data_IF_758137446690
#
_entry.id   IF_758137446690
#
_cell.length_a   1.000
_cell.length_b   1.000
_cell.length_c   1.000
_cell.angle_alpha   90.00
_cell.angle_beta   90.00
_cell.angle_gamma   90.00
#
_symmetry.space_group_name_H-M   'P 1'
#
loop_
_entity.id
_entity.type
_entity.pdbx_description
1 polymer ?
#
# COMPACT_ATOMS: atom_id res chain seq x y z
N UNK A 1 -28.25 -24.16 -5.22
CA UNK A 1 -27.39 -22.82 -4.96
C UNK A 1 -25.84 -22.03 -5.26
N UNK A 2 -25.00 -23.23 -4.64
CA UNK A 2 -23.66 -23.63 -5.22
C UNK A 2 -23.22 -23.74 -7.01
N UNK A 3 -23.68 -24.49 -8.15
CA UNK A 3 -23.61 -24.38 -9.33
C UNK A 3 -23.93 -22.70 -9.78
N UNK A 4 -24.69 -21.83 -9.39
CA UNK A 4 -24.78 -20.87 -9.82
C UNK A 4 -23.85 -19.69 -9.55
N UNK A 5 -23.06 -19.64 -8.48
CA UNK A 5 -22.09 -19.27 -8.03
C UNK A 5 -20.80 -19.66 -8.60
N UNK A 6 -20.54 -20.61 -9.01
CA UNK A 6 -19.57 -21.05 -9.48
C UNK A 6 -19.30 -20.72 -11.50
N UNK A 7 -20.04 -20.77 -11.61
CA UNK A 7 -20.58 -19.98 -13.44
C UNK A 7 -20.20 -18.77 -12.64
N UNK A 8 -21.16 -18.31 -12.28
CA UNK A 8 -20.39 -16.26 -11.82
C UNK A 8 -19.14 -16.26 -11.77
N UNK A 9 -18.69 -17.27 -11.04
CA UNK A 9 -16.93 -16.86 -10.91
C UNK A 9 -16.59 -17.18 -11.93
N UNK A 10 -16.47 -18.09 -12.64
CA UNK A 10 -15.80 -18.32 -13.70
C UNK A 10 -16.02 -17.48 -14.98
N UNK A 11 -17.27 -17.28 -15.20
CA UNK A 11 -17.88 -16.04 -16.23
C UNK A 11 -16.55 -14.58 -15.57
N UNK A 12 -16.79 -14.14 -14.54
CA UNK A 12 -16.31 -13.20 -13.80
C UNK A 12 -14.61 -13.60 -14.10
N UNK A 13 -13.82 -14.51 -13.87
CA UNK A 13 -12.39 -14.41 -14.45
C UNK A 13 -12.16 -14.73 -15.68
N UNK A 14 -12.99 -15.29 -16.57
CA UNK A 14 -13.38 -15.54 -17.92
C UNK A 14 -13.15 -13.88 -18.36
N UNK A 15 -13.80 -12.88 -18.14
CA UNK A 15 -14.28 -11.69 -18.82
C UNK A 15 -12.73 -11.06 -17.98
N UNK A 16 -12.78 -11.30 -16.35
CA UNK A 16 -10.98 -10.34 -15.98
C UNK A 16 -10.01 -10.94 -17.31
N UNK A 17 -9.71 -11.67 -17.65
CA UNK A 17 -8.85 -12.70 -18.06
C UNK A 17 -8.89 -11.71 -20.36
N UNK A 18 -10.09 -11.84 -20.39
CA UNK A 18 -10.25 -11.25 -21.30
C UNK A 18 -9.94 -9.69 -21.55
N UNK A 19 -10.48 -8.80 -20.64
CA UNK A 19 -10.66 -7.29 -20.49
C UNK A 19 -9.06 -7.53 -20.21
N UNK A 20 -8.14 -7.68 -19.53
CA UNK A 20 -7.24 -7.56 -19.03
C UNK A 20 -6.00 -7.60 -20.16
N UNK A 21 -6.53 -8.78 -21.54
CA UNK A 21 -5.83 -9.10 -22.53
C UNK A 21 -6.29 -7.57 -23.76
N UNK A 22 -6.78 -7.61 -23.60
CA UNK A 22 -7.73 -5.91 -24.28
C UNK A 22 -7.50 -4.63 -24.20
N UNK A 23 -6.65 -4.59 -22.28
CA UNK A 23 -5.89 -3.33 -22.00
C UNK A 23 -7.27 -2.02 -21.56
N UNK A 24 -8.63 -2.27 -21.35
CA UNK A 24 -9.46 -0.97 -21.34
C UNK A 24 -9.72 -1.00 -19.55
N UNK A 25 -8.86 0.27 -19.29
CA UNK A 25 -8.76 0.71 -18.28
C UNK A 25 -9.94 1.03 -17.14
N UNK A 26 -11.10 1.72 -17.68
CA UNK A 26 -11.94 2.22 -17.35
C UNK A 26 -13.14 0.89 -16.63
N UNK A 27 -13.03 0.27 -17.49
CA UNK A 27 -13.48 -1.51 -17.07
C UNK A 27 -12.65 -2.09 -16.03
N UNK A 28 -11.36 -1.86 -16.44
CA UNK A 28 -10.24 -3.19 -15.08
C UNK A 28 -10.99 -2.06 -13.91
N UNK A 29 -10.59 -0.86 -13.60
CA UNK A 29 -11.09 0.12 -12.89
C UNK A 29 -12.88 -0.09 -12.32
N UNK A 30 -13.65 -0.64 -12.68
CA UNK A 30 -14.43 -1.14 -12.70
C UNK A 30 -14.92 -2.39 -11.99
N UNK A 31 -13.99 -3.35 -12.13
CA UNK A 31 -13.87 -4.63 -11.58
C UNK A 31 -13.26 -4.39 -10.73
N UNK A 32 -12.04 -3.92 -10.18
CA UNK A 32 -11.59 -3.50 -9.36
C UNK A 32 -12.45 -3.18 -7.88
N UNK A 33 -13.41 -2.12 -8.42
CA UNK A 33 -14.50 -1.64 -7.28
C UNK A 33 -14.88 -2.28 -6.57
N UNK A 34 -15.52 -3.62 -7.64
CA UNK A 34 -16.24 -4.87 -7.08
C UNK A 34 -15.37 -5.91 -6.62
N UNK A 35 -14.64 -6.05 -6.21
CA UNK A 35 -13.22 -6.83 -5.82
C UNK A 35 -12.79 -7.79 -7.21
N UNK A 36 -11.68 -8.14 -7.03
CA UNK A 36 -10.91 -9.15 -7.92
C UNK A 36 -10.65 -10.66 -7.29
N UNK A 37 -10.72 -11.87 -8.46
CA UNK A 37 -10.56 -12.66 -7.75
C UNK A 37 -9.10 -12.98 -7.77
N UNK A 38 -8.30 -13.99 -6.84
CA UNK A 38 -7.25 -14.01 -6.27
C UNK A 38 -6.15 -14.15 -7.49
N UNK A 39 -6.68 -15.35 -8.38
CA UNK A 39 -5.75 -15.44 -9.64
C UNK A 39 -5.99 -13.87 -10.65
N UNK A 40 -6.44 -13.26 -10.74
CA UNK A 40 -6.42 -12.10 -11.60
C UNK A 40 -5.62 -10.94 -10.98
N UNK A 41 -5.48 -10.82 -9.67
CA UNK A 41 -5.28 -9.62 -8.74
C UNK A 41 -4.18 -9.23 -9.18
N UNK A 42 -3.29 -9.77 -9.25
CA UNK A 42 -2.14 -9.43 -9.50
C UNK A 42 -1.74 -8.50 -11.22
N UNK A 43 -2.39 -9.39 -12.03
CA UNK A 43 -2.54 -8.87 -13.49
C UNK A 43 -3.29 -7.61 -13.43
N UNK A 44 -3.99 -7.81 -13.02
CA UNK A 44 -5.24 -6.68 -12.94
C UNK A 44 -4.40 -5.33 -12.67
N UNK A 45 -3.96 -5.85 -10.74
CA UNK A 45 -3.24 -4.46 -10.29
C UNK A 45 -2.26 -3.83 -11.12
N UNK A 46 -1.58 -4.47 -12.03
CA UNK A 46 0.03 -4.27 -12.46
C UNK A 46 -0.45 -3.51 -13.53
N UNK A 47 -1.73 -4.03 -14.30
CA UNK A 47 -2.34 -2.74 -15.55
C UNK A 47 -2.95 -1.83 -14.94
N UNK A 48 -3.71 -1.27 -14.00
CA UNK A 48 -4.59 -0.46 -13.80
C UNK A 48 -3.27 0.61 -13.08
N UNK A 49 -2.02 0.03 -12.29
CA UNK A 49 -0.61 0.75 -11.50
C UNK A 49 -0.05 1.34 -12.59
N UNK A 50 0.21 0.71 -13.67
CA UNK A 50 1.32 0.88 -14.54
C UNK A 50 0.58 2.44 -16.04
N UNK A 51 -0.51 2.10 -16.08
CA UNK A 51 -1.20 2.89 -16.93
C UNK A 51 -1.18 4.25 -16.37
N UNK A 52 -1.37 4.51 -14.86
CA UNK A 52 -1.06 5.61 -14.19
C UNK A 52 -0.07 6.33 -13.69
N UNK A 53 0.93 5.36 -13.97
CA UNK A 53 2.33 5.85 -13.86
C UNK A 53 3.05 6.67 -15.08
N UNK A 54 2.16 6.10 -16.26
CA UNK A 54 3.09 6.38 -17.99
C UNK A 54 2.08 8.23 -18.29
N UNK A 55 1.79 8.80 -17.36
CA UNK A 55 1.33 9.66 -17.47
C UNK A 55 2.10 10.97 -16.72
N UNK A 56 2.82 10.63 -15.77
CA UNK A 56 3.85 11.43 -14.70
C UNK A 56 5.16 10.69 -15.25
N UNK A 57 5.76 11.80 -16.03
CA UNK A 57 7.44 11.18 -16.27
C UNK A 57 8.59 10.37 -15.27
N UNK A 58 8.76 9.36 -15.79
CA UNK A 58 9.57 8.74 -15.13
C UNK A 58 10.91 8.28 -15.49
N UNK A 59 11.97 8.79 -15.86
CA UNK A 59 13.34 8.13 -17.11
C UNK A 59 13.29 6.53 -17.13
N UNK A 60 12.60 5.76 -16.65
CA UNK A 60 13.06 4.11 -17.33
C UNK A 60 11.64 3.59 -17.85
N UNK A 61 10.85 4.60 -18.53
CA UNK A 61 9.89 4.44 -19.03
C UNK A 61 9.34 5.51 -20.24
N UNK A 62 10.07 6.18 -20.57
CA UNK A 62 9.74 7.69 -21.35
C UNK A 62 10.25 6.84 -22.95
N UNK A 63 10.25 6.21 -23.36
CA UNK A 63 10.93 5.40 -24.57
C UNK A 63 9.64 4.84 -25.64
N UNK A 64 8.75 5.31 -25.29
CA UNK A 64 7.37 5.02 -26.07
C UNK A 64 6.65 6.54 -26.49
N UNK A 65 7.41 7.55 -26.29
CA UNK A 65 6.31 8.83 -27.01
C UNK A 65 6.83 9.16 -28.17
N UNK A 66 7.48 7.85 -29.21
CA UNK A 66 7.48 8.07 -30.31
C UNK A 66 6.53 7.12 -31.21
N UNK A 67 5.94 7.40 -31.73
CA UNK A 67 5.41 6.91 -33.51
C UNK A 67 6.47 5.23 -33.46
N UNK A 68 5.54 4.62 -32.81
CA UNK A 68 6.59 2.84 -33.73
C UNK A 68 4.94 2.39 -34.00
N UNK A 69 5.24 1.74 -34.92
CA UNK A 69 4.52 0.82 -35.44
C UNK A 69 5.27 -0.78 -34.96
N UNK A 70 6.02 -0.81 -33.93
CA UNK A 70 6.06 -2.02 -32.81
C UNK A 70 5.21 -3.01 -32.65
N UNK A 71 5.16 -4.46 -32.88
CA UNK A 71 3.72 -4.75 -32.01
C UNK A 71 4.62 -4.69 -30.62
N UNK A 72 2.89 -4.78 -29.86
CA UNK A 72 2.83 -4.43 -28.77
C UNK A 72 3.73 -5.91 -27.51
N UNK A 73 3.88 -6.97 -28.42
CA UNK A 73 4.65 -8.25 -27.91
C UNK A 73 6.17 -7.69 -27.63
N UNK A 74 7.23 -6.83 -28.69
CA UNK A 74 8.71 -6.49 -28.56
C UNK A 74 8.62 -5.48 -28.03
N UNK A 75 7.42 -4.57 -27.51
CA UNK A 75 7.40 -3.23 -26.42
C UNK A 75 7.53 -4.49 -25.09
N UNK A 76 6.43 -4.98 -24.80
CA UNK A 76 6.52 -6.07 -23.47
C UNK A 76 7.67 -6.51 -22.88
N UNK A 77 8.23 -7.57 -24.29
CA UNK A 77 9.83 -8.00 -24.00
C UNK A 77 11.00 -7.15 -23.56
N UNK A 78 10.93 -6.26 -24.08
CA UNK A 78 11.80 -5.16 -23.68
C UNK A 78 11.86 -3.93 -22.24
N UNK A 79 10.22 -3.77 -22.14
CA UNK A 79 9.83 -3.71 -20.61
C UNK A 79 10.57 -4.68 -19.46
N UNK A 80 10.50 -5.82 -19.58
CA UNK A 80 10.43 -6.95 -19.14
C UNK A 80 12.04 -6.98 -18.69
N UNK A 81 12.92 -6.98 -19.71
CA UNK A 81 14.45 -6.88 -19.81
C UNK A 81 14.71 -5.87 -19.72
N UNK A 82 14.50 -4.24 -19.37
CA UNK A 82 14.81 -3.26 -18.61
C UNK A 82 14.76 -3.62 -16.88
N UNK A 83 13.81 -3.86 -16.77
CA UNK A 83 13.05 -3.92 -15.31
C UNK A 83 13.81 -5.35 -14.48
N UNK A 84 14.53 -6.56 -15.33
CA UNK A 84 15.16 -7.36 -14.91
C UNK A 84 16.89 -6.86 -14.78
N UNK A 85 17.57 -6.23 -15.59
CA UNK A 85 18.87 -5.17 -15.79
C UNK A 85 18.44 -4.43 -14.08
N UNK A 86 17.73 -3.55 -13.96
CA UNK A 86 17.30 -2.79 -12.91
C UNK A 86 17.21 -3.62 -11.85
N UNK A 87 16.65 -4.54 -11.74
CA UNK A 87 16.62 -5.63 -10.00
C UNK A 87 18.11 -6.10 -10.53
N UNK A 88 18.76 -6.39 -11.01
CA UNK A 88 20.06 -7.25 -10.77
C UNK A 88 20.94 -5.84 -10.38
N UNK A 89 21.05 -4.58 -10.41
CA UNK A 89 21.88 -3.74 -10.07
C UNK A 89 21.75 -3.35 -9.08
N UNK A 90 20.34 -3.18 -8.38
CA UNK A 90 19.82 -3.48 -6.66
C UNK A 90 20.49 -4.36 -6.47
N UNK A 91 20.57 -5.75 -6.72
CA UNK A 91 20.97 -6.47 -6.17
C UNK A 91 22.80 -6.39 -5.79
N UNK A 92 23.27 -6.08 -6.55
CA UNK A 92 24.65 -6.12 -7.09
C UNK A 92 25.18 -4.89 -5.89
N UNK A 93 24.37 -4.10 -5.73
CA UNK A 93 24.75 -2.85 -4.75
C UNK A 93 24.07 -3.97 -3.29
N UNK A 94 23.23 -4.18 -2.94
CA UNK A 94 23.48 -5.06 -2.00
C UNK A 94 24.30 -5.77 -1.42
N UNK A 95 25.18 -6.32 -2.59
CA UNK A 95 26.05 -7.42 -2.10
C UNK A 95 27.48 -6.52 -1.87
N UNK A 96 27.25 -5.18 -2.34
CA UNK A 96 28.55 -4.46 -2.45
C UNK A 96 28.56 -3.36 -1.24
N UNK A 97 27.45 -2.76 -0.83
CA UNK A 97 27.61 -2.19 0.47
C UNK A 97 26.44 -2.29 1.43
N UNK A 98 26.67 -3.06 2.56
CA UNK A 98 25.99 -3.20 3.77
C UNK A 98 25.56 -1.88 4.33
N UNK A 99 24.00 -1.18 4.59
CA UNK A 99 23.78 0.01 5.18
C UNK A 99 23.36 -0.19 6.72
N UNK A 100 23.08 0.81 7.85
CA UNK A 100 22.68 0.60 8.87
C UNK A 100 21.12 0.37 8.84
N UNK A 101 20.99 0.71 7.53
CA UNK A 101 18.91 0.48 7.15
C UNK A 101 18.74 -1.00 6.87
N UNK A 102 19.79 -2.19 6.95
CA UNK A 102 19.55 -3.62 6.31
C UNK A 102 19.21 -4.14 7.72
N UNK A 103 20.04 -3.74 9.04
CA UNK A 103 19.44 -4.12 10.00
C UNK A 103 18.47 -3.55 10.66
N UNK A 104 17.82 -2.50 10.23
CA UNK A 104 16.32 -2.57 10.75
C UNK A 104 15.22 -2.84 9.93
N UNK A 105 15.64 -3.52 8.64
CA UNK A 105 14.67 -3.80 7.75
C UNK A 105 14.21 -5.19 8.25
N UNK A 106 15.67 -6.15 8.36
CA UNK A 106 15.83 -7.51 9.13
C UNK A 106 14.93 -7.64 10.47
N UNK A 107 15.28 -6.44 10.83
CA UNK A 107 14.70 -6.42 12.38
C UNK A 107 13.09 -6.20 11.96
N UNK A 108 12.76 -5.67 11.59
CA UNK A 108 11.01 -5.34 11.13
C UNK A 108 10.37 -6.75 10.27
N UNK A 109 11.14 -6.77 9.29
CA UNK A 109 10.95 -8.17 8.77
C UNK A 109 10.51 -9.56 10.37
N UNK A 110 11.28 -9.39 10.96
CA UNK A 110 11.13 -10.48 11.61
C UNK A 110 10.20 -10.31 12.56
N UNK A 111 10.10 -9.37 13.28
CA UNK A 111 8.46 -8.91 13.77
C UNK A 111 7.48 -9.19 13.05
N UNK A 112 7.57 -8.71 11.77
CA UNK A 112 6.54 -9.14 10.92
C UNK A 112 6.02 -10.95 10.67
N UNK A 113 7.24 -11.49 11.08
CA UNK A 113 6.91 -12.95 10.87
C UNK A 113 6.45 -13.83 11.77
N UNK A 114 6.47 -12.99 13.24
CA UNK A 114 5.62 -13.57 14.31
C UNK A 114 4.21 -13.41 13.99
N UNK A 115 3.80 -13.04 13.01
CA UNK A 115 2.38 -13.00 12.54
C UNK A 115 2.22 -13.94 11.97
N UNK A 116 0.73 -14.76 12.28
CA UNK A 116 0.30 -16.00 11.92
C UNK A 116 -0.15 -16.18 10.51
N UNK A 117 -0.28 -14.51 10.07
CA UNK A 117 -0.72 -14.38 8.24
C UNK A 117 0.43 -14.61 7.42
N UNK A 118 1.75 -14.23 7.81
CA UNK A 118 2.83 -13.53 7.26
C UNK A 118 4.18 -14.46 7.61
N UNK A 119 3.91 -15.24 8.47
CA UNK A 119 5.60 -16.41 8.78
C UNK A 119 5.52 -17.09 7.85
N UNK A 120 5.14 -17.60 7.46
CA UNK A 120 5.26 -18.32 5.71
C UNK A 120 6.37 -17.44 5.16
N UNK A 121 6.37 -16.21 4.92
CA UNK A 121 6.98 -15.24 4.00
C UNK A 121 8.54 -14.35 4.21
N UNK A 122 8.95 -15.03 5.46
CA UNK A 122 9.86 -14.33 6.15
C UNK A 122 11.37 -13.86 4.83
N UNK A 123 12.20 -14.76 4.65
CA UNK A 123 12.99 -14.88 3.61
C UNK A 123 12.41 -14.04 2.06
N UNK A 124 10.92 -14.24 1.94
CA UNK A 124 10.46 -13.68 0.47
C UNK A 124 10.65 -12.14 0.79
N UNK A 125 10.05 -11.61 2.10
CA UNK A 125 9.67 -10.04 2.05
C UNK A 125 11.11 -9.62 2.96
N UNK A 126 12.09 -10.31 3.25
CA UNK A 126 13.54 -9.48 3.90
C UNK A 126 14.15 -9.45 2.32
N UNK A 127 14.10 -10.52 1.48
CA UNK A 127 14.72 -9.97 -0.35
C UNK A 127 13.87 -8.70 -1.02
N UNK A 128 12.36 -8.74 -0.48
CA UNK A 128 11.84 -7.56 -1.10
C UNK A 128 12.43 -5.74 -0.33
N UNK A 129 12.52 -5.94 0.72
CA UNK A 129 12.45 -4.90 1.69
C UNK A 129 13.73 -4.54 1.77
N UNK A 130 14.34 -5.26 1.45
CA UNK A 130 15.82 -4.86 1.49
C UNK A 130 16.29 -4.07 -0.09
N UNK A 131 15.72 -4.88 -1.21
CA UNK A 131 15.66 -4.31 -2.60
C UNK A 131 14.77 -2.60 -2.37
N UNK A 132 13.45 -3.18 -1.71
CA UNK A 132 12.98 -1.35 -1.66
C UNK A 132 14.19 -0.42 -0.90
N UNK A 133 14.72 -0.43 -0.08
CA UNK A 133 15.75 0.07 0.80
C UNK A 133 16.31 1.01 -0.02
N UNK A 134 17.00 0.09 -1.38
CA UNK A 134 17.89 0.43 -2.24
C UNK A 134 17.80 1.06 -3.30
N UNK A 135 16.34 1.17 -3.81
CA UNK A 135 15.81 1.82 -4.90
C UNK A 135 15.42 3.25 -4.98
N UNK A 136 16.87 3.78 -5.48
CA UNK A 136 16.90 5.83 -5.82
C UNK A 136 15.51 6.34 -6.11
N UNK A 137 14.50 5.49 -6.84
CA UNK A 137 13.71 5.94 -7.90
C UNK A 137 12.35 6.32 -7.05
N UNK A 138 11.99 4.96 -5.92
CA UNK A 138 10.99 5.16 -4.97
C UNK A 138 10.62 6.61 -4.40
N UNK A 139 11.56 7.40 -3.77
CA UNK A 139 11.56 8.92 -3.17
C UNK A 139 11.19 9.42 -4.57
N UNK A 140 11.92 9.94 -5.93
CA UNK A 140 11.15 10.56 -6.78
C UNK A 140 9.58 10.01 -7.15
N UNK A 141 9.19 8.76 -7.39
CA UNK A 141 8.05 7.70 -7.76
C UNK A 141 6.99 8.45 -6.59
N UNK A 142 7.18 8.26 -5.43
CA UNK A 142 6.15 8.70 -4.36
C UNK A 142 5.16 10.11 -4.83
N UNK A 143 3.51 9.36 -4.97
CA UNK A 143 2.89 10.62 -4.52
C UNK A 143 3.16 11.88 -3.96
N UNK A 144 3.21 11.59 -2.47
CA UNK A 144 3.16 12.35 -1.64
C UNK A 144 4.88 12.22 -1.10
N UNK A 145 5.89 13.15 -1.68
CA UNK A 145 7.41 13.27 -0.81
C UNK A 145 7.77 12.88 0.10
N UNK A 146 8.41 11.90 0.81
CA UNK A 146 9.16 11.70 1.81
C UNK A 146 10.10 12.90 2.21
N UNK A 147 9.96 12.94 3.99
CA UNK A 147 10.98 13.54 4.36
C UNK A 147 12.39 12.64 4.54
N UNK A 148 13.28 12.79 3.54
CA UNK A 148 14.75 12.14 3.50
C UNK A 148 15.80 12.27 4.37
N UNK A 149 16.37 11.50 5.16
CA UNK A 149 17.58 12.24 5.69
C UNK A 149 18.28 11.96 4.37
N UNK A 150 19.38 13.61 4.50
CA UNK A 150 20.28 13.63 3.99
C UNK A 150 21.59 13.11 4.38
N UNK A 151 22.62 11.89 3.61
CA UNK A 151 23.42 11.28 3.88
C UNK A 151 24.57 12.31 3.34
N UNK A 152 25.63 12.45 4.35
CA UNK A 152 26.98 13.18 3.84
C UNK A 152 27.52 12.39 3.42
N UNK A 153 28.15 12.16 2.03
CA UNK A 153 28.90 10.90 1.79
C UNK A 153 30.55 11.67 2.38
N UNK A 154 31.64 10.04 2.30
CA UNK A 154 32.71 10.47 3.01
C UNK A 154 33.24 11.50 2.28
N UNK A 155 33.17 11.13 0.59
CA UNK A 155 33.78 12.54 -0.06
C UNK A 155 33.82 13.87 0.35
N UNK A 156 32.59 14.40 1.14
CA UNK A 156 32.38 15.38 1.19
C UNK A 156 32.92 15.70 2.69
N UNK A 157 33.38 14.68 3.89
CA UNK A 157 33.75 15.04 4.59
C UNK A 157 35.42 15.18 5.09
N UNK A 158 35.95 14.94 3.44
CA UNK A 158 37.11 14.74 3.24
C UNK A 158 37.43 16.25 2.45
N UNK A 159 36.54 16.61 1.52
CA UNK A 159 36.61 17.85 0.98
C UNK A 159 36.78 18.81 1.51
N UNK A 160 37.82 19.33 2.32
CA UNK A 160 38.16 21.05 2.59
C UNK A 160 38.28 21.42 1.66
N UNK A 161 37.08 22.25 1.23
CA UNK A 161 37.20 23.41 0.53
C UNK A 161 37.29 23.50 -0.95
N UNK A 162 36.30 23.24 -1.70
CA UNK A 162 35.78 23.89 -3.13
C UNK A 162 34.27 23.75 -3.54
N UNK A 163 33.66 24.79 -3.82
CA UNK A 163 32.22 25.27 -4.38
C UNK A 163 32.02 24.14 -4.95
N UNK A 164 30.71 24.12 -5.52
CA UNK A 164 29.61 23.19 -6.50
C UNK A 164 29.45 22.10 -7.14
N UNK A 165 28.91 21.14 -5.98
CA UNK A 165 28.06 20.16 -6.52
C UNK A 165 28.19 19.36 -5.09
N UNK A 166 27.13 19.37 -3.85
CA UNK A 166 27.08 18.90 -2.89
C UNK A 166 26.01 17.23 -3.69
N UNK A 167 26.88 16.54 -3.54
CA UNK A 167 26.06 15.20 -3.96
C UNK A 167 25.49 15.15 -2.63
N UNK A 168 24.11 15.26 -2.19
CA UNK A 168 23.31 14.97 -1.11
C UNK A 168 22.44 14.03 -1.91
N UNK A 169 22.73 12.51 -1.18
CA UNK A 169 22.08 11.61 -1.45
C UNK A 169 21.28 10.95 -0.36
N UNK A 170 19.96 11.08 -0.54
CA UNK A 170 18.89 10.30 0.38
C UNK A 170 19.62 9.23 0.80
N UNK A 171 19.15 9.04 2.37
CA UNK A 171 19.91 8.04 3.33
C UNK A 171 18.45 7.66 3.98
N UNK A 172 18.09 5.89 3.97
CA UNK A 172 18.48 4.93 3.00
C UNK A 172 18.07 5.65 1.66
N UNK A 173 18.86 4.57 0.52
CA UNK A 173 18.64 5.18 -0.99
C UNK A 173 17.22 5.33 -1.61
N UNK A 174 16.19 5.25 -0.83
CA UNK A 174 14.98 4.64 -1.05
C UNK A 174 14.12 6.04 -0.88
N UNK A 175 14.97 7.19 0.44
CA UNK A 175 14.26 7.83 0.68
C UNK A 175 13.07 8.05 1.72
N UNK A 176 13.25 7.06 2.42
CA UNK A 176 12.20 6.52 3.14
C UNK A 176 12.85 5.75 4.49
N UNK A 177 12.73 6.90 5.77
CA UNK A 177 13.44 6.36 6.93
C UNK A 177 12.50 4.81 7.58
N UNK A 178 13.25 4.13 7.90
CA UNK A 178 12.50 2.86 8.20
C UNK A 178 12.20 3.26 9.46
N UNK A 179 10.80 2.63 9.52
CA UNK A 179 9.67 2.38 11.12
C UNK A 179 9.32 1.25 11.18
N UNK A 180 8.63 0.96 12.60
CA UNK A 180 8.46 -0.32 12.62
C UNK A 180 6.86 -0.28 11.90
N UNK A 181 6.43 -1.61 11.17
CA UNK A 181 5.62 -2.19 10.85
C UNK A 181 5.32 -1.71 8.89
N UNK A 182 6.52 -1.07 8.43
CA UNK A 182 6.61 -0.71 7.14
C UNK A 182 6.93 -2.17 6.11
N UNK A 183 7.09 -3.27 6.70
CA UNK A 183 7.06 -4.87 6.25
C UNK A 183 6.06 -5.56 6.26
N UNK A 184 5.35 -5.23 7.42
CA UNK A 184 3.96 -5.62 7.63
C UNK A 184 3.05 -5.16 6.73
N UNK A 185 3.21 -3.51 6.17
CA UNK A 185 2.65 -2.83 4.71
C UNK A 185 3.11 -4.17 3.76
N UNK A 186 4.06 -4.37 3.23
CA UNK A 186 4.45 -5.40 2.50
C UNK A 186 3.85 -6.41 2.66
N UNK A 187 4.01 -7.48 3.08
CA UNK A 187 3.43 -8.68 3.66
C UNK A 187 2.55 -9.33 2.68
N UNK A 188 1.62 -8.75 2.76
CA UNK A 188 0.24 -9.34 2.14
C UNK A 188 0.30 -9.28 0.46
N UNK A 189 1.46 -8.43 -0.06
CA UNK A 189 2.15 -8.85 -1.74
C UNK A 189 2.76 -10.39 -2.18
N UNK A 190 3.28 -10.93 -0.77
CA UNK A 190 3.83 -12.32 -0.94
C UNK A 190 2.78 -13.54 -1.59
N UNK A 191 1.62 -13.02 -0.85
CA UNK A 191 0.11 -13.78 -0.99
C UNK A 191 -0.11 -13.75 -2.93
N UNK A 192 0.01 -12.81 -3.45
CA UNK A 192 -0.18 -11.98 -4.74
C UNK A 192 0.77 -12.67 -5.97
N UNK A 193 2.18 -11.98 -5.20
CA UNK A 193 3.41 -12.81 -5.97
C UNK A 193 4.35 -14.04 -5.79
N UNK A 194 4.52 -15.19 -6.35
CA UNK A 194 5.61 -15.63 -5.86
C UNK A 194 7.37 -15.31 -5.65
N UNK A 195 7.51 -14.11 -6.65
CA UNK A 195 9.12 -13.92 -6.94
C UNK A 195 9.31 -13.01 -6.02
N UNK A 196 10.77 -13.00 -5.37
CA UNK A 196 10.84 -11.31 -5.06
C UNK A 196 10.55 -10.14 -5.81
N UNK A 197 10.79 -10.73 -7.28
CA UNK A 197 10.63 -9.58 -8.14
C UNK A 197 9.61 -8.98 -8.14
N UNK A 198 8.57 -9.73 -8.52
CA UNK A 198 6.97 -9.64 -8.92
C UNK A 198 6.07 -9.17 -7.58
N UNK A 199 6.61 -9.17 -6.44
CA UNK A 199 6.38 -9.30 -5.45
C UNK A 199 6.62 -7.82 -5.22
N UNK A 200 8.03 -7.04 -5.04
CA UNK A 200 8.65 -5.98 -5.26
C UNK A 200 8.35 -5.13 -6.23
N UNK A 201 7.92 -5.47 -7.50
CA UNK A 201 7.32 -4.41 -8.38
C UNK A 201 6.00 -4.05 -7.99
N UNK A 202 5.25 -4.68 -7.35
CA UNK A 202 3.45 -4.69 -7.07
C UNK A 202 3.68 -3.53 -5.60
N UNK A 203 4.44 -4.23 -4.91
CA UNK A 203 4.99 -3.16 -3.55
C UNK A 203 5.53 -1.56 -3.83
N UNK A 204 6.64 -1.83 -4.77
CA UNK A 204 6.97 -0.59 -4.95
C UNK A 204 6.27 0.31 -5.44
N UNK A 205 4.99 0.16 -6.67
CA UNK A 205 4.45 0.93 -7.03
C UNK A 205 2.89 1.47 -6.19
N UNK A 206 1.86 0.14 -5.83
CA UNK A 206 1.45 0.72 -4.54
C UNK A 206 2.14 1.52 -3.67
N UNK A 207 3.22 1.07 -2.85
CA UNK A 207 3.59 2.24 -2.13
C UNK A 207 3.66 3.49 -2.51
N UNK A 208 4.35 3.98 -3.71
CA UNK A 208 4.80 5.16 -4.59
C UNK A 208 3.59 5.83 -4.87
N UNK A 209 2.60 5.38 -5.11
CA UNK A 209 1.37 6.13 -5.86
C UNK A 209 0.16 5.78 -4.73
N UNK A 210 0.24 4.89 -3.37
CA UNK A 210 -0.77 5.15 -2.71
C UNK A 210 -0.30 5.36 -1.04
N UNK A 211 0.61 4.30 -0.61
CA UNK A 211 0.91 4.05 0.56
C UNK A 211 2.11 5.09 1.59
N UNK A 212 2.68 5.64 0.50
CA UNK A 212 3.67 6.96 0.70
C UNK A 212 2.93 8.10 1.53
N UNK A 213 1.26 8.24 0.82
CA UNK A 213 0.53 9.44 1.98
C UNK A 213 0.44 8.55 3.31
N UNK A 214 -0.04 7.42 3.54
CA UNK A 214 -0.11 7.06 4.86
C UNK A 214 0.90 7.64 5.86
N UNK A 215 2.28 7.48 5.71
CA UNK A 215 3.36 7.67 6.23
C UNK A 215 4.49 8.82 5.98
N UNK A 216 3.32 9.81 5.42
CA UNK A 216 3.85 11.49 5.40
C UNK A 216 2.93 12.33 5.98
N UNK A 217 3.15 13.44 6.65
CA UNK A 217 2.94 14.72 7.59
C UNK A 217 2.92 15.36 5.88
N UNK A 218 1.80 15.74 5.44
CA UNK A 218 1.82 16.76 4.30
C UNK A 218 0.34 17.31 4.05
N UNK A 219 0.07 18.28 3.34
CA UNK A 219 -1.18 19.48 2.95
C UNK A 219 -1.88 18.49 1.89
N UNK A 220 -0.72 17.66 1.40
CA UNK A 220 -1.77 16.69 0.49
C UNK A 220 -2.92 15.83 0.96
N UNK A 221 -4.35 15.87 0.02
CA UNK A 221 -5.05 15.06 0.37
C UNK A 221 -5.37 13.74 0.56
N UNK A 222 -4.32 13.09 -0.21
CA UNK A 222 -4.54 11.55 0.02
C UNK A 222 -3.16 11.60 1.27
N UNK A 223 -2.73 12.36 1.98
CA UNK A 223 -1.94 12.21 3.57
C UNK A 223 -2.12 12.03 4.56
N UNK A 224 -1.56 11.56 5.55
CA UNK A 224 -2.08 10.90 6.54
C UNK A 224 -3.13 11.92 7.64
N UNK A 225 -2.21 12.90 7.45
CA UNK A 225 -3.10 14.34 8.34
C UNK A 225 -4.43 14.35 7.79
N UNK A 226 -5.05 14.58 6.30
CA UNK A 226 -6.25 14.72 6.03
C UNK A 226 -7.16 13.37 5.68
N UNK A 227 -6.14 12.57 6.04
CA UNK A 227 -6.83 11.24 5.68
C UNK A 227 -7.84 11.27 7.35
N UNK A 228 -6.92 10.95 8.53
CA UNK A 228 -6.94 11.16 9.58
C UNK A 228 -8.46 12.54 9.72
N UNK A 229 -8.27 13.48 9.58
CA UNK A 229 -9.48 14.22 9.86
C UNK A 229 -10.78 14.06 9.13
N UNK A 230 -10.52 13.50 7.95
CA UNK A 230 -11.95 12.80 7.05
C UNK A 230 -12.06 11.91 8.16
N UNK A 231 -11.34 10.72 8.39
CA UNK A 231 -12.48 10.28 9.67
C UNK A 231 -12.95 10.60 10.54
N UNK A 232 -12.11 11.37 11.47
CA UNK A 232 -12.90 12.37 12.49
C UNK A 232 -14.13 13.21 12.12
N UNK A 233 -13.92 13.77 10.94
CA UNK A 233 -15.57 14.14 10.35
C UNK A 233 -16.52 13.31 10.21
N UNK A 234 -16.17 12.38 9.13
CA UNK A 234 -17.47 11.49 8.96
C UNK A 234 -17.73 11.03 10.20
N UNK A 235 -17.09 10.54 11.18
CA UNK A 235 -17.54 10.06 12.14
C UNK A 235 -18.41 10.85 13.68
N UNK A 236 -18.19 12.19 13.30
CA UNK A 236 -18.64 13.22 13.71
C UNK A 236 -20.18 13.48 12.92
N UNK A 237 -20.11 13.74 11.86
CA UNK A 237 -21.26 13.90 11.29
C UNK A 237 -22.72 12.54 11.16
N UNK A 238 -22.12 11.11 10.84
CA UNK A 238 -22.58 9.93 11.17
C UNK A 238 -22.71 9.84 12.29
N UNK A 239 -22.19 9.54 13.21
CA UNK A 239 -22.30 9.35 14.77
C UNK A 239 -21.98 10.08 16.01
N UNK A 240 -22.19 11.63 16.16
CA UNK A 240 -22.03 12.46 17.35
C UNK A 240 -22.22 11.97 18.53
N UNK A 241 -23.48 11.38 19.13
CA UNK A 241 -23.65 10.93 20.38
C UNK A 241 -22.40 9.59 20.28
N UNK A 242 -21.85 9.13 19.50
CA UNK A 242 -20.74 8.02 20.03
C UNK A 242 -19.66 9.05 19.88
N UNK A 243 -19.14 9.71 19.09
CA UNK A 243 -17.91 11.08 19.45
C UNK A 243 -17.73 11.59 20.67
N UNK A 244 -19.05 12.28 21.10
CA UNK A 244 -19.18 12.51 22.23
C UNK A 244 -18.85 11.72 23.18
N UNK A 245 -19.61 10.65 23.64
CA UNK A 245 -19.71 9.61 24.47
C UNK A 245 -18.34 9.00 24.47
N UNK A 246 -17.46 8.51 23.49
CA UNK A 246 -16.27 8.80 23.62
C UNK A 246 -14.99 9.59 24.19
N UNK A 247 -15.41 10.94 23.90
CA UNK A 247 -14.89 12.03 24.38
C UNK A 247 -14.95 12.14 26.17
N UNK A 248 -16.04 11.64 26.61
CA UNK A 248 -16.24 11.60 27.93
C UNK A 248 -15.56 11.20 28.23
N UNK A 249 -15.65 9.84 28.17
CA UNK A 249 -14.55 8.67 29.10
C UNK A 249 -13.58 8.73 28.38
N UNK A 250 -12.47 9.79 28.09
CA UNK A 250 -11.43 10.36 27.98
C UNK A 250 -10.84 9.43 26.70
N UNK A 251 -11.19 9.12 25.73
CA UNK A 251 -10.94 8.51 24.21
C UNK A 251 -11.12 8.91 22.97
N UNK A 252 -9.80 9.33 22.30
CA UNK A 252 -10.37 10.13 21.43
C UNK A 252 -9.91 9.17 20.39
N UNK A 253 -11.54 8.99 19.68
CA UNK A 253 -11.75 7.38 18.35
C UNK A 253 -10.89 7.48 17.71
N UNK A 254 -10.20 8.82 16.78
CA UNK A 254 -8.47 8.60 16.17
C UNK A 254 -7.73 7.69 17.20
N UNK A 255 -7.26 7.80 18.01
CA UNK A 255 -5.88 7.35 18.73
C UNK A 255 -6.00 6.04 18.37
N UNK A 256 -7.19 5.29 18.60
CA UNK A 256 -7.82 3.48 18.17
C UNK A 256 -7.81 3.80 16.06
N UNK A 257 -7.94 4.75 15.70
CA UNK A 257 -8.28 4.40 14.16
C UNK A 257 -7.03 4.68 13.14
N UNK A 258 -5.80 5.19 13.87
CA UNK A 258 -5.06 5.86 13.41
C UNK A 258 -3.88 4.72 13.04
N UNK A 259 -3.92 3.61 14.00
CA UNK A 259 -3.46 2.32 13.50
C UNK A 259 -3.74 1.50 12.44
N UNK A 260 -5.09 1.35 11.86
CA UNK A 260 -5.52 0.82 10.72
C UNK A 260 -5.50 2.00 9.89
N UNK A 261 -5.49 3.15 9.88
CA UNK A 261 -4.74 3.95 8.26
C UNK A 261 -4.08 4.33 8.52
N UNK A 262 -2.96 4.28 9.22
CA UNK A 262 -1.72 4.02 9.34
C UNK A 262 -0.85 2.84 8.39
N UNK A 263 -1.61 1.84 8.81
CA UNK A 263 -0.89 0.25 8.01
C UNK A 263 -2.33 -0.28 7.10
N UNK A 264 -2.76 0.62 6.84
CA UNK A 264 -4.18 0.35 5.69
C UNK A 264 -4.89 -0.96 6.25
N UNK A 265 -5.03 -1.03 7.29
CA UNK A 265 -5.82 -2.36 8.09
C UNK A 265 -4.72 -3.62 7.87
N UNK A 266 -3.84 -3.85 7.46
CA UNK A 266 -2.87 -4.96 7.64
C UNK A 266 -2.31 -5.07 9.36
N UNK A 267 -2.72 -6.34 9.17
CA UNK A 267 -2.85 -6.57 10.91
C UNK A 267 -3.73 -6.72 11.81
N UNK A 268 -5.22 -6.36 10.78
CA UNK A 268 -6.28 -6.73 11.87
C UNK A 268 -7.36 -7.27 10.67
N UNK A 269 -7.08 -6.97 9.45
CA UNK A 269 -8.29 -7.98 8.66
C UNK A 269 -7.39 -9.05 8.26
N UNK A 270 -8.50 -10.31 8.14
CA UNK A 270 -7.95 -11.15 7.23
C UNK A 270 -7.64 -10.62 5.68
N UNK A 271 -6.41 -11.66 5.24
CA UNK A 271 -5.95 -10.73 4.34
C UNK A 271 -6.91 -11.18 2.72
N UNK A 272 -7.81 -11.98 2.79
CA UNK A 272 -9.01 -12.11 1.84
C UNK A 272 -10.30 -10.64 1.94
N UNK A 273 -10.27 -10.46 3.04
CA UNK A 273 -10.79 -8.95 3.39
C UNK A 273 -10.23 -7.58 3.16
N UNK A 274 -8.43 -7.65 3.64
CA UNK A 274 -7.35 -6.89 3.14
C UNK A 274 -7.02 -6.56 1.79
N UNK A 275 -7.56 -7.86 0.94
CA UNK A 275 -7.50 -7.45 -0.20
C UNK A 275 -8.83 -6.67 -1.21
N UNK A 276 -9.84 -6.98 -0.58
CA UNK A 276 -10.96 -6.40 -1.59
C UNK A 276 -11.42 -5.40 -0.56
N UNK A 277 -10.67 -4.15 0.33
CA UNK A 277 -10.17 -3.28 0.72
C UNK A 277 -8.95 -2.88 -0.35
N UNK A 278 -8.08 -2.94 -0.72
CA UNK A 278 -6.89 -2.94 -1.62
C UNK A 278 -7.78 -2.52 -2.75
N UNK A 279 -8.24 -3.65 -3.42
CA UNK A 279 -8.96 -3.72 -4.69
C UNK A 279 -9.76 -2.33 -4.85
N UNK A 280 -10.46 -1.34 -3.67
CA UNK A 280 -11.32 -0.29 -3.68
C UNK A 280 -10.23 0.57 -3.69
N UNK A 281 -9.10 0.75 -3.03
CA UNK A 281 -7.71 1.56 -3.39
C UNK A 281 -7.51 1.94 -4.89
N UNK A 282 -7.20 0.84 -5.24
CA UNK A 282 -6.89 0.84 -6.95
C UNK A 282 -7.77 0.80 -7.72
N UNK A 283 -8.83 0.48 -7.34
CA UNK A 283 -10.36 0.41 -8.62
C UNK A 283 -11.07 2.09 -8.32
N UNK A 284 -11.23 3.00 -7.08
CA UNK A 284 -11.37 4.38 -7.17
C UNK A 284 -9.69 5.19 -7.36
N UNK A 285 -8.81 4.86 -7.10
CA UNK A 285 -7.55 5.19 -7.07
C UNK A 285 -7.44 6.42 -6.06
N UNK A 286 -7.66 6.16 -5.02
CA UNK A 286 -7.76 7.13 -3.88
C UNK A 286 -7.57 6.14 -2.78
N UNK A 287 -6.97 6.66 -1.23
CA UNK A 287 -6.76 6.47 -0.29
C UNK A 287 -7.81 6.53 0.35
N UNK A 288 -9.46 7.05 0.47
CA UNK A 288 -10.18 7.81 1.37
C UNK A 288 -11.18 6.84 2.12
N UNK A 289 -11.20 5.09 1.08
CA UNK A 289 -11.82 4.26 1.59
C UNK A 289 -11.40 4.01 2.58
N UNK A 290 -10.09 3.77 3.04
CA UNK A 290 -9.44 3.88 4.23
C UNK A 290 -10.18 4.43 6.01
N UNK A 291 -10.32 5.66 5.76
CA UNK A 291 -10.97 6.73 6.89
C UNK A 291 -12.66 6.42 6.95
N UNK A 292 -13.42 6.34 5.70
CA UNK A 292 -14.45 5.80 5.68
C UNK A 292 -14.92 4.33 6.48
N UNK A 293 -13.70 3.26 5.81
CA UNK A 293 -13.85 2.13 6.59
C UNK A 293 -13.39 1.62 8.04
N UNK A 294 -12.54 2.78 8.45
CA UNK A 294 -12.65 3.06 9.70
C UNK A 294 -13.64 3.33 10.43
N UNK A 295 -14.55 4.27 10.37
CA UNK A 295 -15.48 5.27 10.38
C UNK A 295 -16.69 3.97 10.56
N UNK A 296 -17.03 3.46 9.37
CA UNK A 296 -18.29 2.03 9.16
C UNK A 296 -17.84 1.35 10.55
N UNK A 297 -16.74 1.13 10.87
CA UNK A 297 -16.27 0.14 12.09
C UNK A 297 -16.79 0.77 13.49
N UNK A 298 -17.16 2.08 13.37
CA UNK A 298 -17.78 2.40 15.19
C UNK A 298 -18.29 2.48 14.59
N UNK A 299 -19.41 3.04 13.91
CA UNK A 299 -21.02 2.92 13.69
C UNK A 299 -21.52 1.57 13.39
N UNK A 300 -20.85 0.02 13.05
CA UNK A 300 -21.24 -0.87 13.35
C UNK A 300 -20.94 -1.51 14.65
N UNK A 301 -20.17 -1.22 15.83
CA UNK A 301 -19.96 -1.18 16.65
C UNK A 301 -20.80 -0.39 17.80
N UNK A 302 -21.30 0.82 17.32
CA UNK A 302 -21.71 1.78 18.22
C UNK A 302 -22.70 1.57 19.43
N UNK A 303 -23.76 0.68 19.61
CA UNK A 303 -24.60 0.20 20.58
C UNK A 303 -23.12 -0.45 22.05
N UNK A 304 -22.28 -1.09 21.26
CA UNK A 304 -21.66 -1.49 22.12
C UNK A 304 -20.45 -0.52 22.86
N UNK A 305 -20.04 0.16 22.23
CA UNK A 305 -19.20 1.18 22.30
C UNK A 305 -19.86 2.55 23.40
N UNK A 306 -21.49 2.70 22.83
CA UNK A 306 -21.95 3.81 24.13
C UNK A 306 -22.17 2.97 25.33
N UNK A 307 -22.24 1.69 25.73
CA UNK A 307 -22.18 1.12 27.04
C UNK A 307 -21.07 1.06 27.25
N UNK A 308 -19.80 1.30 26.99
CA UNK A 308 -17.98 1.61 26.97
C UNK A 308 -17.88 2.12 27.61
N UNK A 309 -17.27 2.25 29.23
CA UNK A 309 -17.10 3.42 30.74
C UNK A 309 -15.92 3.52 30.49
N UNK A 310 -14.89 2.91 30.04
CA UNK A 310 -13.65 2.79 29.91
C UNK A 310 -12.88 2.75 28.79
N UNK A 311 -11.73 3.06 28.65
CA UNK A 311 -10.70 2.82 27.58
C UNK A 311 -10.24 1.36 27.11
N UNK A 312 -10.06 0.59 28.23
CA UNK A 312 -10.30 -0.99 27.81
C UNK A 312 -11.36 -1.37 27.27
N UNK A 313 -12.52 -1.23 27.59
CA UNK A 313 -14.13 -1.51 26.93
C UNK A 313 -13.88 -1.27 25.76
N UNK A 314 -13.46 0.03 25.30
CA UNK A 314 -13.23 0.56 23.73
C UNK A 314 -12.20 -0.87 23.21
N UNK A 315 -11.08 -0.92 23.74
CA UNK A 315 -10.20 -1.54 22.96
C UNK A 315 -10.72 -2.93 22.80
N UNK A 316 -11.52 -3.65 23.69
CA UNK A 316 -11.98 -4.75 23.66
C UNK A 316 -12.96 -5.21 23.25
N UNK A 317 -13.73 -4.05 22.39
CA UNK A 317 -14.82 -3.67 21.61
C UNK A 317 -14.20 -3.89 20.23
N UNK A 318 -13.20 -3.60 20.06
CA UNK A 318 -12.42 -3.25 18.82
C UNK A 318 -11.18 -4.06 18.98
N UNK A 319 -11.03 -5.74 20.03
CA UNK A 319 -10.13 -6.68 19.87
C UNK A 319 -9.93 -7.53 18.97
N UNK A 320 -11.59 -7.84 18.32
CA UNK A 320 -11.67 -8.87 17.01
C UNK A 320 -11.93 -8.32 16.01
N UNK A 321 -11.46 -8.84 15.02
CA UNK A 321 -12.07 -8.46 13.12
C UNK A 321 -12.37 -9.39 12.47
N UNK A 322 -12.29 -10.64 12.97
CA UNK A 322 -12.47 -11.72 12.57
C UNK A 322 -14.21 -12.27 11.63
N UNK A 323 -15.16 -11.39 12.47
CA UNK A 323 -16.24 -11.29 11.75
C UNK A 323 -16.70 -9.85 10.61
N UNK A 324 -15.41 -9.48 10.49
CA UNK A 324 -15.94 -8.12 9.76
C UNK A 324 -15.82 -8.78 8.00
N UNK A 325 -16.69 -7.90 7.41
CA UNK A 325 -16.67 -8.47 6.47
C UNK A 325 -16.58 -6.84 5.42
N UNK A 326 -15.63 -6.74 4.85
CA UNK A 326 -15.17 -5.14 4.54
C UNK A 326 -16.62 -4.86 3.15
N UNK A 327 -16.88 -5.73 2.61
CA UNK A 327 -18.21 -5.08 1.54
C UNK A 327 -18.98 -4.49 1.79
N UNK A 328 -19.57 -5.75 2.92
CA UNK A 328 -21.24 -5.38 3.33
C UNK A 328 -20.95 -4.40 4.39
N UNK A 329 -19.80 -4.12 5.24
CA UNK A 329 -19.90 -2.75 6.27
C UNK A 329 -19.96 -1.76 5.35
N UNK A 330 -18.77 -1.88 4.41
CA UNK A 330 -19.06 -0.46 3.36
C UNK A 330 -20.29 0.23 2.56
N UNK A 331 -20.74 -1.04 2.49
CA UNK A 331 -22.30 -0.81 1.69
C UNK A 331 -23.06 -0.01 2.60
N UNK A 332 -23.24 -0.77 3.27
CA UNK A 332 -24.01 -0.30 5.09
C UNK A 332 -24.17 0.90 5.45
N UNK A 333 -22.71 1.24 5.41
CA UNK A 333 -22.26 2.40 5.79
C UNK A 333 -22.53 3.90 4.91
N UNK A 334 -22.43 3.65 3.46
CA UNK A 334 -22.41 4.65 2.65
C UNK A 334 -24.16 4.69 1.91
N UNK A 335 -24.69 3.69 1.79
CA UNK A 335 -26.10 3.59 1.65
C UNK A 335 -27.19 3.82 2.90
N UNK A 336 -26.16 4.07 4.14
CA UNK A 336 -27.43 4.22 5.13
C UNK A 336 -29.06 5.20 4.74
#
# INVERSE_FOLDING_TARGET
MTFHLEWYLADNINMSKKTSQNGFLPLLSKMARRGLHNSTRATIWKQIIQNCFNSVTGPCYTMLQGNTQQPLQQILQQHQQLYSAFIQRLRDDITKRRLLSDAMVHNDVKRTSDDENYFVFEDLLDHVMIIFSRDVTVHRDCQVKPVSLIGVTDAELLSEKTSSVTNKECYPPNGITPFEGISMVAAPFCYVGSKADDVYYLFRHFYTRYFCGLHVISSHQESIIPLCKCFEDILMESEPQLFYHMLQIQVNPLEIAYSWIFQAFVGYLSTEQLFLLWDRIVGFDTLLIVPVFAASLFTFRSSFLLNATTKQDVIDVFSDFTIIKVVPLLQLFLFQ
#
